data_IF_635469927048
#
_entry.id   IF_635469927048
#
_cell.length_a   1.000
_cell.length_b   1.000
_cell.length_c   1.000
_cell.angle_alpha   90.00
_cell.angle_beta   90.00
_cell.angle_gamma   90.00
#
_symmetry.space_group_name_H-M   'P 1'
#
loop_
_entity.id
_entity.type
_entity.pdbx_description
1 polymer ?
#
# COMPACT_ATOMS: atom_id res chain seq x y z
N UNK A 1 -19.11 24.20 28.02
CA UNK A 1 -19.39 23.67 26.68
C UNK A 1 -17.66 23.10 25.79
N UNK A 2 -17.26 22.33 25.89
CA UNK A 2 -16.33 21.48 25.33
C UNK A 2 -16.42 21.51 23.72
N UNK A 3 -15.69 22.26 22.89
CA UNK A 3 -16.12 22.59 21.64
C UNK A 3 -15.61 21.11 21.35
N UNK A 4 -15.87 19.60 20.79
CA UNK A 4 -15.14 18.74 20.63
C UNK A 4 -13.91 19.19 19.33
N UNK A 5 -12.98 18.43 19.39
CA UNK A 5 -12.14 19.07 18.52
C UNK A 5 -12.13 18.90 16.96
N UNK A 6 -13.14 17.69 16.19
CA UNK A 6 -13.60 17.86 14.88
C UNK A 6 -14.54 18.54 14.10
N UNK A 7 -15.46 18.92 15.66
CA UNK A 7 -16.01 20.26 15.32
C UNK A 7 -15.57 21.38 15.27
N UNK A 8 -14.40 21.70 15.76
CA UNK A 8 -13.45 22.25 16.01
C UNK A 8 -12.76 22.89 14.72
N UNK A 9 -12.97 22.09 13.69
CA UNK A 9 -11.95 21.48 12.89
C UNK A 9 -12.79 21.06 11.69
N UNK A 10 -14.29 21.70 11.30
CA UNK A 10 -15.05 22.21 10.47
C UNK A 10 -16.19 20.41 9.95
N UNK A 11 -15.73 19.47 10.83
CA UNK A 11 -16.62 18.02 10.95
C UNK A 11 -17.75 18.39 11.15
N UNK A 12 -19.00 17.84 10.69
CA UNK A 12 -20.70 18.29 10.51
C UNK A 12 -20.79 16.71 11.40
N UNK A 13 -20.26 15.80 11.17
CA UNK A 13 -20.57 14.75 11.57
C UNK A 13 -18.87 13.49 11.99
N UNK A 14 -19.23 12.67 12.84
CA UNK A 14 -18.39 11.81 13.09
C UNK A 14 -19.14 10.41 13.34
N UNK A 15 -18.39 9.40 13.06
CA UNK A 15 -19.02 8.02 13.32
C UNK A 15 -18.14 6.96 13.18
N UNK A 16 -18.67 6.32 14.68
CA UNK A 16 -17.63 4.90 15.45
C UNK A 16 -18.60 3.29 14.96
N UNK A 17 -18.01 2.55 14.88
CA UNK A 17 -18.82 1.35 15.09
C UNK A 17 -19.78 1.15 15.97
N UNK A 18 -20.70 0.40 15.40
CA UNK A 18 -22.00 0.63 16.63
C UNK A 18 -21.59 -0.03 17.90
N UNK A 19 -20.43 -1.10 18.32
CA UNK A 19 -20.17 -1.88 18.73
C UNK A 19 -19.58 -1.42 19.86
N UNK A 20 -18.44 0.13 19.50
CA UNK A 20 -17.61 1.07 20.29
C UNK A 20 -17.92 2.36 20.90
N UNK A 21 -19.05 2.38 20.03
CA UNK A 21 -20.12 3.75 20.25
C UNK A 21 -21.66 3.87 20.87
N UNK A 22 -21.99 2.73 21.86
CA UNK A 22 -23.29 3.20 22.41
C UNK A 22 -23.52 4.86 22.79
N UNK A 23 -25.03 5.39 21.97
CA UNK A 23 -25.38 6.02 22.48
C UNK A 23 -25.12 6.74 20.97
N UNK A 24 -24.31 6.98 19.97
CA UNK A 24 -24.27 7.54 18.97
C UNK A 24 -24.72 7.49 17.74
N UNK A 25 -24.89 8.27 17.14
CA UNK A 25 -25.65 8.19 15.79
C UNK A 25 -24.25 7.65 14.68
N UNK A 26 -24.47 6.71 14.26
CA UNK A 26 -24.13 6.03 13.30
C UNK A 26 -24.53 5.22 12.40
N UNK A 27 -23.93 4.95 11.04
CA UNK A 27 -24.23 3.78 9.90
C UNK A 27 -23.78 2.99 9.67
N UNK A 28 -22.83 2.28 10.55
CA UNK A 28 -21.56 0.69 10.44
C UNK A 28 -21.63 -0.06 11.48
N UNK A 29 -21.46 -1.05 11.58
CA UNK A 29 -21.15 -1.76 12.55
C UNK A 29 -19.63 -2.33 11.84
N UNK A 30 -18.53 -2.71 13.38
CA UNK A 30 -17.35 -3.23 12.94
C UNK A 30 -17.03 -4.84 12.45
N UNK A 31 -18.81 -5.24 12.14
CA UNK A 31 -18.76 -6.62 11.68
C UNK A 31 -18.49 -7.91 12.46
N UNK A 32 -17.70 -9.14 11.85
CA UNK A 32 -17.34 -9.94 12.43
C UNK A 32 -15.85 -10.14 12.52
N UNK A 33 -15.37 -9.43 14.05
CA UNK A 33 -13.51 -9.51 14.18
C UNK A 33 -13.25 -10.84 15.42
N UNK A 34 -13.94 -11.48 15.58
CA UNK A 34 -13.86 -13.27 15.29
C UNK A 34 -12.15 -13.33 14.66
N UNK A 35 -11.15 -13.48 15.98
CA UNK A 35 -9.92 -13.81 15.37
C UNK A 35 -8.95 -12.54 15.16
N UNK A 36 -9.53 -11.61 14.86
CA UNK A 36 -8.69 -10.13 14.93
C UNK A 36 -9.51 -9.29 15.77
N UNK A 37 -8.20 -8.67 15.89
CA UNK A 37 -8.29 -7.66 17.23
C UNK A 37 -8.93 -6.03 16.54
N UNK A 38 -8.93 -6.35 15.05
CA UNK A 38 -9.41 -5.08 14.41
C UNK A 38 -10.62 -5.33 13.28
N UNK A 39 -11.52 -4.24 13.15
CA UNK A 39 -12.85 -3.91 11.95
C UNK A 39 -11.71 -4.39 10.44
N UNK A 40 -12.09 -5.54 9.67
CA UNK A 40 -11.33 -5.57 8.33
C UNK A 40 -12.02 -4.04 7.27
N UNK A 41 -10.45 -4.02 7.14
CA UNK A 41 -11.01 -2.70 6.45
C UNK A 41 -11.90 -2.51 4.70
N UNK A 42 -12.43 -3.97 4.53
CA UNK A 42 -13.38 -4.32 3.54
C UNK A 42 -14.94 -4.02 3.62
N UNK A 43 -14.92 -4.38 5.30
CA UNK A 43 -16.25 -4.11 5.71
C UNK A 43 -16.56 -2.81 5.80
N UNK A 44 -15.51 -1.53 6.66
CA UNK A 44 -15.58 -0.05 6.53
C UNK A 44 -16.17 0.39 5.66
N UNK A 45 -14.71 -0.05 4.46
CA UNK A 45 -15.50 0.37 2.96
C UNK A 45 -16.36 0.20 2.58
N UNK A 46 -17.13 -0.77 2.35
CA UNK A 46 -18.26 -1.42 1.52
C UNK A 46 -19.69 -0.24 2.58
N UNK A 47 -19.72 -0.50 4.26
CA UNK A 47 -20.33 0.69 4.28
C UNK A 47 -20.36 2.06 4.04
N UNK A 48 -19.74 2.53 4.11
CA UNK A 48 -18.82 4.03 3.77
C UNK A 48 -19.37 4.22 2.63
N UNK A 49 -18.87 2.88 1.81
CA UNK A 49 -19.73 3.33 0.02
C UNK A 49 -20.75 3.70 -0.43
N UNK A 50 -21.75 2.59 0.69
CA UNK A 50 -23.04 2.65 0.48
C UNK A 50 -23.74 4.09 1.36
N UNK A 51 -23.08 4.41 2.22
CA UNK A 51 -23.43 5.85 2.59
C UNK A 51 -23.39 6.89 2.05
N UNK A 52 -22.05 7.30 1.33
CA UNK A 52 -21.79 8.08 0.59
C UNK A 52 -22.18 8.00 -0.91
N UNK A 53 -22.53 6.99 -1.59
CA UNK A 53 -23.40 6.59 -2.94
C UNK A 53 -24.53 7.23 -2.25
N UNK A 54 -25.82 6.80 -1.22
CA UNK A 54 -26.73 7.29 -0.76
C UNK A 54 -26.90 9.25 -0.43
N UNK A 55 -25.98 9.32 0.05
CA UNK A 55 -26.05 11.01 0.15
C UNK A 55 -26.01 12.32 -1.12
N UNK A 56 -24.83 11.22 -2.06
CA UNK A 56 -24.73 11.90 -3.36
C UNK A 56 -25.94 11.66 -4.05
N UNK A 57 -26.57 10.90 -3.77
CA UNK A 57 -28.08 10.45 -4.64
C UNK A 57 -28.74 11.29 -4.14
N UNK A 58 -29.02 11.72 -2.48
CA UNK A 58 -30.26 12.33 -2.37
C UNK A 58 -29.65 14.01 -2.28
N UNK A 59 -28.31 13.86 -2.26
CA UNK A 59 -28.37 15.78 -2.18
C UNK A 59 -27.02 16.13 -3.41
N UNK A 60 -27.32 15.88 -4.29
CA UNK A 60 -26.29 15.61 -5.88
C UNK A 60 -25.20 16.94 -5.91
N UNK A 61 -25.93 18.15 -5.41
CA UNK A 61 -25.44 19.67 -5.54
C UNK A 61 -24.36 19.60 -4.34
N UNK A 62 -24.20 18.82 -2.85
CA UNK A 62 -23.56 19.49 -2.07
C UNK A 62 -22.45 18.92 -2.12
N UNK A 63 -21.37 19.32 -2.08
CA UNK A 63 -19.71 18.96 -2.08
C UNK A 63 -20.00 17.91 -0.75
N UNK A 64 -19.16 16.86 -0.52
CA UNK A 64 -19.24 16.67 0.62
C UNK A 64 -17.53 15.86 0.64
N UNK A 65 -17.03 16.27 1.76
CA UNK A 65 -16.02 15.99 2.67
C UNK A 65 -15.97 14.40 3.53
N UNK A 66 -15.37 13.23 3.34
CA UNK A 66 -15.39 12.45 3.55
C UNK A 66 -13.89 11.82 3.82
N UNK A 67 -13.59 11.64 5.09
CA UNK A 67 -12.36 11.70 6.01
C UNK A 67 -12.53 10.01 6.73
N UNK A 68 -11.73 9.01 6.26
CA UNK A 68 -12.12 7.84 6.92
C UNK A 68 -10.31 7.43 7.32
N UNK A 69 -10.72 7.01 8.71
CA UNK A 69 -9.21 6.20 9.17
C UNK A 69 -9.71 4.71 9.46
N UNK A 70 -8.90 3.91 8.81
CA UNK A 70 -9.49 2.40 9.36
C UNK A 70 -8.25 1.73 10.54
N UNK A 71 -8.40 0.74 11.20
CA UNK A 71 -7.83 0.38 12.19
C UNK A 71 -6.88 -0.98 11.49
N UNK A 72 -7.54 -1.85 10.83
CA UNK A 72 -7.37 -3.40 10.48
C UNK A 72 -5.66 -3.64 10.35
N UNK A 73 -4.96 -2.29 9.66
CA UNK A 73 -3.27 -2.21 9.48
C UNK A 73 -2.42 -2.34 10.88
N UNK A 74 -3.10 -1.60 12.23
CA UNK A 74 -2.05 -2.05 13.12
C UNK A 74 -1.84 -3.07 13.89
N UNK A 75 -0.52 -3.19 14.21
CA UNK A 75 0.10 -4.39 15.37
C UNK A 75 -0.99 -5.13 15.82
N UNK A 76 -1.12 -6.01 16.11
CA UNK A 76 -0.01 -7.31 16.29
C UNK A 76 -0.46 -8.11 14.94
N UNK A 77 -1.30 -7.38 13.63
CA UNK A 77 -1.55 -8.00 11.98
C UNK A 77 -1.71 -9.23 12.22
N UNK A 78 -2.99 -9.82 13.40
CA UNK A 78 -3.36 -10.59 13.11
C UNK A 78 -4.58 -10.67 12.48
N UNK A 79 -4.89 -12.09 11.65
CA UNK A 79 -5.60 -12.41 10.82
C UNK A 79 -6.84 -13.50 11.40
N UNK A 80 -7.82 -13.22 10.99
CA UNK A 80 -8.95 -14.85 11.01
C UNK A 80 -8.31 -15.56 9.64
N UNK A 81 -7.42 -16.44 9.80
CA UNK A 81 -6.90 -17.62 8.62
C UNK A 81 -7.86 -18.16 7.85
N UNK A 82 -9.14 -18.17 8.94
CA UNK A 82 -10.23 -18.95 7.93
C UNK A 82 -11.15 -18.32 6.98
N UNK A 83 -11.16 -17.06 7.41
CA UNK A 83 -11.59 -15.97 6.28
C UNK A 83 -10.29 -15.64 5.49
N UNK A 84 -9.32 -15.34 5.98
CA UNK A 84 -8.08 -14.61 5.00
C UNK A 84 -7.11 -15.40 5.48
N UNK A 85 -6.64 -16.50 4.44
CA UNK A 85 -5.08 -17.60 4.69
C UNK A 85 -4.33 -16.93 4.57
N UNK A 86 -3.14 -17.18 5.03
CA UNK A 86 -1.92 -16.86 4.98
C UNK A 86 -1.47 -17.11 3.45
N UNK A 87 -1.46 -16.36 2.31
CA UNK A 87 -0.94 -16.79 1.02
C UNK A 87 0.49 -16.42 0.84
N UNK A 88 0.76 -15.02 1.10
CA UNK A 88 2.32 -14.75 0.97
C UNK A 88 3.17 -15.84 2.73
N UNK A 89 4.49 -15.83 1.79
CA UNK A 89 5.15 -16.28 2.76
C UNK A 89 6.80 -15.87 2.51
N UNK A 90 7.27 -15.66 3.79
CA UNK A 90 8.62 -15.43 3.82
C UNK A 90 9.86 -16.60 3.46
N UNK A 91 10.59 -16.14 2.36
CA UNK A 91 11.19 -17.47 1.92
C UNK A 91 13.27 -16.53 2.56
N UNK A 92 12.99 -15.63 2.81
CA UNK A 92 14.49 -15.14 2.96
C UNK A 92 14.80 -15.71 4.49
N UNK A 93 16.60 -15.48 4.19
CA UNK A 93 17.44 -15.62 5.85
C UNK A 93 17.18 -15.40 6.70
N UNK A 94 16.19 -14.03 7.00
CA UNK A 94 15.85 -12.97 7.77
C UNK A 94 14.42 -13.20 7.83
N UNK A 95 13.70 -14.41 8.93
CA UNK A 95 12.25 -14.48 9.36
C UNK A 95 11.82 -13.68 10.41
N UNK A 96 10.68 -12.66 9.96
CA UNK A 96 10.06 -12.04 10.75
C UNK A 96 8.10 -12.00 10.38
N UNK A 97 7.74 -12.76 11.57
CA UNK A 97 6.76 -13.13 12.01
C UNK A 97 5.54 -11.81 11.66
N UNK A 98 6.13 -10.36 11.90
CA UNK A 98 5.29 -9.30 11.74
C UNK A 98 5.30 -9.15 11.17
N UNK A 99 6.08 -9.21 9.47
CA UNK A 99 6.30 -8.33 8.51
C UNK A 99 5.23 -9.51 7.49
N UNK A 100 5.90 -11.01 7.80
CA UNK A 100 5.04 -11.92 6.97
C UNK A 100 3.20 -11.87 7.21
N UNK A 101 2.98 -11.73 8.23
CA UNK A 101 1.61 -11.04 9.46
C UNK A 101 1.01 -9.67 8.27
N UNK A 102 1.70 -8.70 8.47
CA UNK A 102 1.43 -7.13 7.93
C UNK A 102 1.27 -7.52 6.47
N UNK A 103 2.30 -8.13 5.64
CA UNK A 103 2.73 -8.51 4.66
C UNK A 103 0.87 -9.47 3.92
N UNK A 104 0.64 -10.25 4.61
CA UNK A 104 -0.94 -10.45 4.48
C UNK A 104 -1.80 -10.24 4.51
N UNK A 105 -1.89 -9.44 5.24
CA UNK A 105 -2.78 -7.78 5.93
C UNK A 105 -2.92 -7.11 4.36
N UNK A 106 -1.94 -6.80 4.08
CA UNK A 106 -1.60 -6.18 3.13
C UNK A 106 -2.38 -6.33 1.80
N UNK A 107 -2.41 -8.03 0.97
CA UNK A 107 -2.89 -8.26 0.42
C UNK A 107 -4.32 -8.02 0.08
N UNK A 108 -5.10 -8.58 0.94
CA UNK A 108 -6.57 -7.93 1.30
C UNK A 108 -6.91 -7.26 1.50
N UNK A 109 -6.22 -6.35 2.05
CA UNK A 109 -6.88 -4.85 2.38
C UNK A 109 -6.21 -4.27 0.82
N UNK A 110 -5.23 -4.54 0.08
CA UNK A 110 -5.25 -3.89 -1.46
C UNK A 110 -6.63 -4.05 -2.12
N UNK A 111 -7.12 -5.56 -1.98
CA UNK A 111 -8.48 -6.36 -3.03
C UNK A 111 -9.41 -4.61 -2.25
N UNK A 112 -9.78 -4.68 -0.93
CA UNK A 112 -10.98 -4.05 -0.42
C UNK A 112 -10.57 -2.55 -0.85
N UNK A 113 -9.46 -2.09 -1.28
CA UNK A 113 -9.39 -0.28 -1.13
C UNK A 113 -9.51 -0.38 -2.84
N UNK A 114 -9.06 -1.58 -3.49
CA UNK A 114 -9.48 -1.54 -5.14
C UNK A 114 -10.60 -1.34 -5.44
N UNK A 115 -12.06 -2.33 -4.69
CA UNK A 115 -12.94 -1.85 -4.64
C UNK A 115 -13.62 -1.10 -4.15
N UNK A 116 -13.75 0.08 -3.27
CA UNK A 116 -13.70 0.96 -2.72
C UNK A 116 -13.18 2.33 -3.65
N UNK A 117 -12.37 1.94 -3.94
CA UNK A 117 -11.79 3.23 -4.86
C UNK A 117 -12.43 3.42 -6.29
N UNK A 118 -12.37 2.11 -6.95
CA UNK A 118 -13.50 1.90 -8.05
C UNK A 118 -15.38 2.51 -8.13
N UNK A 119 -15.74 2.19 -6.53
CA UNK A 119 -17.11 2.25 -6.64
C UNK A 119 -17.01 3.47 -6.35
N UNK A 120 -16.71 4.36 -5.21
CA UNK A 120 -15.97 5.96 -5.39
C UNK A 120 -16.01 6.48 -6.75
N UNK A 121 -15.40 6.03 -7.54
CA UNK A 121 -14.77 6.74 -8.99
C UNK A 121 -16.05 6.73 -9.75
N UNK A 122 -16.77 5.80 -9.15
CA UNK A 122 -18.63 5.39 -10.30
C UNK A 122 -19.44 6.41 -9.71
N UNK A 123 -19.26 6.30 -8.06
CA UNK A 123 -20.02 7.22 -7.64
C UNK A 123 -20.37 8.61 -7.64
N UNK A 124 -19.20 8.81 -7.96
CA UNK A 124 -18.67 10.41 -8.43
C UNK A 124 -17.41 10.15 -9.58
N UNK A 125 -17.43 10.37 -10.54
CA UNK A 125 -16.05 10.59 -11.99
C UNK A 125 -15.94 11.89 -11.52
N UNK A 126 -15.77 13.01 -10.58
CA UNK A 126 -15.29 14.22 -10.62
C UNK A 126 -14.98 14.30 -9.47
N UNK A 127 -14.07 13.11 -8.24
CA UNK A 127 -13.88 13.50 -7.30
C UNK A 127 -12.77 13.63 -7.05
N UNK A 128 -11.83 14.07 -5.83
CA UNK A 128 -10.34 14.10 -5.56
C UNK A 128 -10.67 12.93 -4.15
N UNK A 129 -10.17 11.78 -4.35
CA UNK A 129 -9.93 10.63 -3.82
C UNK A 129 -8.43 10.56 -3.11
N UNK A 130 -7.28 10.55 -1.63
CA UNK A 130 -6.88 10.66 -1.92
C UNK A 130 -6.53 9.30 -0.59
N UNK A 131 -5.60 8.29 -0.49
CA UNK A 131 -5.32 7.19 -0.03
C UNK A 131 -3.93 7.18 0.81
N UNK A 132 -3.80 7.21 1.81
CA UNK A 132 -2.82 8.02 2.67
C UNK A 132 -2.10 6.58 3.67
N UNK A 133 -0.74 6.21 3.71
CA UNK A 133 -0.29 5.56 4.89
C UNK A 133 -0.19 6.69 5.85
N UNK A 134 -0.25 6.21 7.07
CA UNK A 134 0.38 6.82 8.13
C UNK A 134 1.82 6.77 8.16
N UNK A 135 1.62 5.36 8.37
CA UNK A 135 3.42 5.57 8.83
C UNK A 135 3.70 3.74 7.99
N UNK A 136 4.73 3.36 8.32
CA UNK A 136 5.96 1.74 8.39
C UNK A 136 5.09 1.06 8.96
N UNK A 137 4.48 -0.28 8.95
CA UNK A 137 3.97 -1.00 10.14
C UNK A 137 4.92 -1.01 11.21
N UNK A 138 4.73 -1.38 12.52
CA UNK A 138 5.94 -1.79 13.30
C UNK A 138 6.66 -2.80 12.98
N UNK A 139 7.35 -3.64 12.63
CA UNK A 139 8.06 -5.20 12.67
C UNK A 139 8.45 -5.03 13.83
N UNK A 140 9.38 -6.35 14.23
CA UNK A 140 10.15 -6.62 15.56
C UNK A 140 10.88 -5.84 15.92
N UNK A 141 11.30 -5.31 15.17
CA UNK A 141 12.28 -3.88 15.67
C UNK A 141 12.31 -2.77 14.50
N UNK A 142 12.79 -1.90 14.95
CA UNK A 142 13.19 -0.87 14.04
C UNK A 142 14.19 -0.87 13.22
N UNK A 143 15.44 -1.91 13.64
CA UNK A 143 16.42 -2.17 12.60
C UNK A 143 16.22 -2.97 11.51
N UNK A 144 15.00 -3.47 12.12
CA UNK A 144 14.12 -4.89 10.90
C UNK A 144 14.29 -4.19 9.46
N UNK A 145 13.92 -2.83 9.47
CA UNK A 145 13.72 -2.36 7.69
C UNK A 145 15.28 -2.23 7.28
N UNK A 146 16.47 -1.84 8.39
CA UNK A 146 17.65 -1.67 7.61
C UNK A 146 18.08 -3.38 7.23
N UNK A 147 18.42 -4.19 8.16
CA UNK A 147 18.50 -5.03 7.82
C UNK A 147 17.69 -6.00 6.46
N UNK A 148 16.16 -6.10 6.09
CA UNK A 148 16.23 -6.15 4.90
C UNK A 148 16.19 -5.05 3.82
N UNK A 149 17.36 -4.35 4.07
CA UNK A 149 17.93 -2.79 3.19
C UNK A 149 16.57 -2.60 2.15
N UNK A 150 15.69 -2.28 3.24
CA UNK A 150 14.54 -1.61 2.80
C UNK A 150 14.57 -0.28 2.37
N UNK A 151 14.57 -0.07 1.13
CA UNK A 151 14.73 1.53 0.05
C UNK A 151 16.25 1.27 0.42
N UNK A 152 17.40 0.77 0.56
CA UNK A 152 18.67 1.01 0.41
C UNK A 152 19.12 0.85 1.95
N UNK A 153 18.32 0.18 3.14
CA UNK A 153 19.23 0.28 4.44
C UNK A 153 18.95 1.61 5.22
N UNK A 154 18.61 2.95 4.26
CA UNK A 154 18.54 3.96 4.70
C UNK A 154 17.77 4.49 6.40
N UNK A 155 17.41 4.96 7.09
CA UNK A 155 17.20 5.65 8.61
C UNK A 155 15.63 6.18 8.02
N UNK A 156 16.30 6.93 6.77
CA UNK A 156 15.30 7.79 6.20
C UNK A 156 14.34 7.37 5.62
N UNK A 157 14.80 5.95 4.82
CA UNK A 157 13.80 5.19 4.24
C UNK A 157 12.14 5.03 5.26
N UNK A 158 12.49 5.19 6.20
CA UNK A 158 11.67 4.16 7.17
C UNK A 158 10.45 5.64 7.84
N UNK A 159 10.70 6.72 6.99
CA UNK A 159 10.07 7.77 6.75
C UNK A 159 9.10 7.91 5.50
N UNK A 160 9.22 7.14 4.36
CA UNK A 160 8.62 7.12 2.91
C UNK A 160 7.42 5.98 3.35
N UNK A 161 6.67 6.97 2.72
CA UNK A 161 5.05 6.65 2.86
C UNK A 161 4.18 6.36 1.86
N UNK A 162 3.27 5.96 1.50
CA UNK A 162 3.11 5.38 0.29
C UNK A 162 1.16 6.55 0.34
N UNK A 163 1.61 7.05 -0.56
CA UNK A 163 -0.13 8.12 -1.26
C UNK A 163 -0.25 7.61 -2.25
N UNK A 164 -1.32 7.45 -2.88
CA UNK A 164 -2.38 7.51 -4.25
C UNK A 164 -3.36 8.68 -4.27
N UNK A 165 -3.01 9.36 -5.49
CA UNK A 165 -3.82 10.52 -5.25
C UNK A 165 -4.57 10.13 -6.64
N UNK A 166 -6.05 10.12 -6.67
CA UNK A 166 -6.86 9.97 -7.76
C UNK A 166 -7.74 11.45 -8.21
N UNK A 167 -7.55 11.82 -9.52
CA UNK A 167 -8.54 13.24 -9.85
C UNK A 167 -9.16 12.75 -10.87
N UNK A 168 -10.56 13.19 -10.72
CA UNK A 168 -11.47 13.09 -11.64
C UNK A 168 -11.68 11.42 -12.46
N UNK A 169 -11.27 10.28 -11.72
CA UNK A 169 -11.26 9.20 -11.68
C UNK A 169 -9.84 8.77 -12.03
N UNK A 170 -9.32 9.62 -12.46
CA UNK A 170 -7.71 9.21 -13.11
C UNK A 170 -6.31 9.31 -11.94
N UNK A 171 -5.89 8.21 -11.62
CA UNK A 171 -4.34 8.36 -10.95
C UNK A 171 -3.18 9.36 -11.31
N UNK A 172 -3.25 10.43 -10.25
CA UNK A 172 -2.30 11.33 -10.40
C UNK A 172 -1.16 11.05 -9.67
N UNK A 173 0.02 11.71 -9.80
CA UNK A 173 1.97 11.37 -10.10
C UNK A 173 1.94 12.80 -9.47
N UNK A 174 2.46 13.23 -7.65
CA UNK A 174 3.26 14.40 -7.31
C UNK A 174 4.64 13.95 -6.99
N UNK A 175 5.30 14.09 -6.96
CA UNK A 175 7.03 14.58 -6.45
C UNK A 175 6.77 13.67 -4.78
N UNK A 176 7.89 13.75 -3.97
CA UNK A 176 7.68 12.99 -2.80
C UNK A 176 6.92 14.73 -1.83
N UNK A 177 6.06 14.02 -1.28
CA UNK A 177 5.26 15.29 -0.56
C UNK A 177 5.33 15.18 0.83
N UNK A 178 4.81 16.16 1.61
CA UNK A 178 4.93 15.80 3.03
C UNK A 178 3.37 15.74 3.42
N UNK A 179 2.91 14.99 4.14
CA UNK A 179 0.99 15.01 4.82
C UNK A 179 0.70 16.60 5.31
N UNK A 180 1.77 17.54 5.51
CA UNK A 180 1.26 18.66 5.50
C UNK A 180 0.65 19.63 4.54
N UNK A 181 0.83 18.33 3.36
CA UNK A 181 1.18 18.93 1.95
C UNK A 181 -0.42 19.15 1.86
N UNK A 182 -0.69 17.96 2.17
CA UNK A 182 -2.06 17.40 1.77
C UNK A 182 -3.31 18.18 1.64
N UNK A 183 -3.49 19.34 2.85
CA UNK A 183 -4.62 20.22 2.86
C UNK A 183 -4.30 21.10 1.61
N UNK A 184 -2.83 21.43 1.29
CA UNK A 184 -3.16 22.27 0.06
C UNK A 184 -3.21 21.95 -1.21
N UNK A 185 -2.83 20.34 -1.11
CA UNK A 185 -3.42 19.42 -2.94
C UNK A 185 -5.62 19.71 -2.79
N UNK A 186 -5.87 19.66 -1.73
CA UNK A 186 -7.24 19.73 -1.81
C UNK A 186 -7.91 20.86 -1.62
N UNK A 187 -7.14 22.26 -1.00
CA UNK A 187 -7.70 23.25 -1.68
C UNK A 187 -7.29 23.55 -2.81
N UNK A 188 -6.36 23.36 -3.78
CA UNK A 188 -5.53 23.49 -5.14
C UNK A 188 -6.82 22.94 -6.18
N UNK A 189 -7.12 21.47 -6.03
CA UNK A 189 -8.38 20.47 -6.34
C UNK A 189 -9.63 21.63 -6.12
N UNK A 190 -10.29 22.16 -5.11
CA UNK A 190 -11.17 22.70 -4.94
C UNK A 190 -11.53 24.22 -5.76
N UNK A 191 -10.27 24.64 -5.39
CA UNK A 191 -10.26 26.02 -6.30
C UNK A 191 -9.82 25.81 -7.53
N UNK A 192 -9.54 24.60 -8.44
CA UNK A 192 -9.91 24.41 -9.85
C UNK A 192 -8.46 25.06 -10.20
N UNK A 193 -7.22 25.21 -9.40
CA UNK A 193 -5.75 25.34 -9.49
C UNK A 193 -5.40 26.79 -9.38
N UNK A 194 -6.54 27.70 -8.72
CA UNK A 194 -6.01 28.83 -8.30
C UNK A 194 -5.38 29.49 -7.11
N UNK A 195 -5.79 28.29 -6.08
CA UNK A 195 -4.59 28.41 -4.70
C UNK A 195 -3.23 27.99 -5.10
N UNK A 196 -2.59 27.10 -5.94
CA UNK A 196 -1.10 27.56 -6.54
C UNK A 196 -0.97 28.63 -7.79
N UNK A 197 -1.79 28.96 -7.59
CA UNK A 197 -1.62 29.98 -8.76
C UNK A 197 -1.09 31.76 -7.68
N UNK A 198 -1.93 31.75 -6.45
CA UNK A 198 -1.74 32.63 -5.53
C UNK A 198 -0.87 32.56 -4.73
N UNK A 199 -0.03 31.03 -4.43
CA UNK A 199 0.66 30.24 -3.07
C UNK A 199 1.73 29.59 -3.46
N UNK A 200 2.81 29.60 -2.93
CA UNK A 200 3.59 28.31 -3.20
C UNK A 200 3.31 26.50 -2.97
N UNK A 201 3.11 26.21 -4.25
CA UNK A 201 3.18 24.92 -4.23
C UNK A 201 4.27 23.98 -4.52
N UNK A 202 4.83 23.54 -3.65
CA UNK A 202 6.07 22.90 -4.02
C UNK A 202 5.97 21.38 -4.37
N UNK A 203 5.11 20.94 -4.17
CA UNK A 203 4.43 19.42 -4.80
C UNK A 203 4.24 19.32 -6.20
N UNK A 204 3.98 20.25 -6.80
CA UNK A 204 3.67 20.72 -8.35
C UNK A 204 4.45 19.90 -9.50
N UNK A 205 4.14 18.59 -9.76
CA UNK A 205 4.76 18.40 -10.97
C UNK A 205 4.35 18.63 -12.11
N UNK A 206 5.16 19.16 -13.27
CA UNK A 206 4.20 18.87 -14.45
C UNK A 206 3.57 17.69 -14.51
N UNK A 207 2.52 18.00 -15.14
CA UNK A 207 1.33 16.71 -15.28
C UNK A 207 2.20 15.35 -15.84
N UNK A 208 2.79 14.39 -15.59
CA UNK A 208 2.99 13.51 -16.99
C UNK A 208 1.74 12.27 -16.57
N UNK A 209 1.25 12.67 -17.42
CA UNK A 209 0.05 11.74 -17.21
C UNK A 209 0.65 10.22 -17.73
N UNK A 210 0.31 9.46 -16.86
CA UNK A 210 0.72 7.59 -16.67
C UNK A 210 -0.48 7.14 -17.69
N UNK A 211 0.39 6.96 -18.84
CA UNK A 211 -0.07 5.88 -19.60
C UNK A 211 0.03 4.38 -19.03
N UNK A 212 -1.10 3.59 -18.99
CA UNK A 212 -1.30 2.32 -18.65
C UNK A 212 -0.15 0.86 -18.75
N UNK A 213 0.48 1.72 -19.33
CA UNK A 213 2.11 1.02 -19.69
C UNK A 213 2.77 1.37 -18.53
N UNK A 214 2.77 2.26 -18.14
CA UNK A 214 3.86 2.35 -17.14
C UNK A 214 3.52 2.02 -15.59
N UNK A 215 2.27 1.87 -14.96
CA UNK A 215 1.93 0.25 -14.15
C UNK A 215 2.85 -0.81 -14.47
N UNK A 216 2.96 -1.04 -15.44
CA UNK A 216 3.17 -2.73 -15.55
C UNK A 216 4.77 -2.12 -15.70
N UNK A 217 5.46 -1.14 -15.60
CA UNK A 217 7.05 -0.65 -15.44
C UNK A 217 7.10 -1.05 -13.95
N UNK A 218 6.10 -0.12 -12.99
CA UNK A 218 6.63 0.44 -12.23
C UNK A 218 6.40 -0.68 -11.12
N UNK A 219 5.46 -1.92 -11.43
CA UNK A 219 4.86 -3.44 -11.18
C UNK A 219 5.93 -4.50 -11.80
N UNK A 220 6.77 -4.48 -12.14
CA UNK A 220 7.72 -4.98 -12.81
C UNK A 220 8.93 -4.86 -12.28
N UNK A 221 9.00 -3.65 -11.55
CA UNK A 221 10.29 -2.60 -11.18
C UNK A 221 10.33 -3.24 -9.07
N UNK A 222 9.05 -3.17 -8.99
CA UNK A 222 8.32 -4.12 -7.87
C UNK A 222 9.20 -5.37 -8.05
N UNK A 223 8.63 -6.23 -8.95
CA UNK A 223 8.56 -7.41 -8.81
C UNK A 223 10.40 -7.84 -9.29
N UNK A 224 11.30 -7.05 -10.25
CA UNK A 224 12.28 -7.34 -10.59
C UNK A 224 12.96 -6.95 -9.21
N UNK A 225 13.10 -6.50 -8.61
CA UNK A 225 13.33 -6.56 -6.81
C UNK A 225 13.55 -6.75 -5.89
N UNK A 226 11.97 -7.69 -5.98
CA UNK A 226 12.24 -9.07 -5.30
C UNK A 226 12.98 -10.30 -6.14
N UNK A 227 13.02 -10.20 -7.51
CA UNK A 227 13.30 -11.55 -7.98
C UNK A 227 14.51 -11.52 -7.99
N UNK A 228 15.58 -10.36 -7.39
CA UNK A 228 17.16 -10.24 -7.62
C UNK A 228 17.70 -10.72 -6.75
N UNK A 229 16.68 -11.07 -5.13
CA UNK A 229 16.93 -11.96 -3.99
C UNK A 229 17.07 -13.38 -4.14
N UNK A 230 16.53 -13.57 -5.35
CA UNK A 230 15.92 -14.99 -5.18
C UNK A 230 17.08 -16.07 -5.86
N UNK A 231 17.59 -15.26 -6.93
CA UNK A 231 18.57 -15.85 -7.77
C UNK A 231 20.30 -15.25 -7.46
N UNK A 232 20.52 -16.37 -5.95
CA UNK A 232 22.14 -17.12 -5.88
C UNK A 232 22.58 -17.51 -7.09
N UNK A 233 23.21 -17.52 -7.56
CA UNK A 233 23.93 -18.70 -8.57
C UNK A 233 24.43 -19.62 -8.29
N UNK A 234 24.02 -20.77 -8.60
CA UNK A 234 24.17 -21.69 -7.96
C UNK A 234 25.39 -22.30 -9.44
N UNK A 235 26.66 -22.52 -8.65
CA UNK A 235 28.05 -22.44 -9.73
C UNK A 235 27.59 -24.21 -9.89
N UNK A 236 27.53 -24.54 -10.95
CA UNK A 236 27.36 -25.97 -11.79
C UNK A 236 29.01 -26.20 -11.66
N UNK A 237 29.68 -26.60 -10.82
CA UNK A 237 30.81 -27.37 -11.12
C UNK A 237 30.83 -28.24 -12.60
N UNK A 238 31.40 -27.90 -13.40
CA UNK A 238 31.67 -28.42 -14.57
C UNK A 238 32.61 -29.57 -14.64
N UNK A 239 31.54 -30.68 -14.42
CA UNK A 239 32.63 -32.30 -15.04
C UNK A 239 31.97 -32.46 -16.53
N UNK A 240 32.90 -32.17 -17.33
CA UNK A 240 32.98 -32.92 -18.29
C UNK A 240 33.56 -34.18 -18.18
N UNK A 241 33.15 -35.21 -18.37
CA UNK A 241 33.82 -36.32 -19.01
C UNK A 241 33.49 -36.85 -20.15
N UNK A 242 34.42 -36.80 -21.01
CA UNK A 242 34.18 -37.78 -22.14
C UNK A 242 35.64 -38.21 -22.51
N UNK A 243 36.17 -39.26 -22.66
CA UNK A 243 36.90 -39.76 -23.14
C UNK A 243 37.40 -39.98 -24.56
N UNK A 244 38.38 -40.43 -24.57
CA UNK A 244 39.17 -40.71 -26.30
C UNK A 244 40.85 -41.01 -26.24
N UNK A 245 40.94 -42.36 -25.77
CA UNK A 245 42.76 -42.44 -26.25
C UNK A 245 42.97 -42.62 -27.70
N UNK A 246 44.24 -41.97 -27.49
CA UNK A 246 45.22 -42.33 -28.56
C UNK A 246 46.96 -42.72 -27.78
N UNK A 247 46.96 -43.63 -28.38
CA UNK A 247 48.06 -44.65 -28.63
C UNK A 247 49.40 -43.60 -28.88
N UNK A 248 50.61 -43.96 -27.81
CA UNK A 248 51.77 -43.93 -28.59
C UNK A 248 52.38 -45.31 -28.74
N UNK A 249 53.24 -45.35 -30.06
CA UNK A 249 53.93 -46.83 -30.31
C UNK A 249 55.97 -46.46 -29.85
N UNK A 250 55.95 -48.01 -29.56
CA UNK A 250 57.44 -48.34 -29.14
C UNK A 250 58.23 -47.68 -30.13
N UNK A 251 59.33 -47.54 -29.42
CA UNK A 251 60.47 -47.80 -30.00
C UNK A 251 61.74 -48.20 -28.96
N UNK A 252 62.49 -49.69 -29.17
CA UNK A 252 63.00 -50.65 -28.92
C UNK A 252 64.57 -50.08 -28.98
N UNK A 253 64.97 -50.08 -28.11
CA UNK A 253 67.23 -50.24 -27.61
C UNK A 253 67.42 -50.85 -26.44
N UNK A 254 67.92 -52.35 -26.66
CA UNK A 254 69.06 -53.38 -26.89
C UNK A 254 69.58 -52.66 -25.40
N UNK A 255 70.41 -53.78 -24.34
CA UNK A 255 71.36 -54.10 -24.24
C UNK A 255 71.33 -55.29 -23.09
N UNK A 256 72.34 -55.84 -22.94
CA UNK A 256 72.49 -56.98 -22.87
C UNK A 256 72.06 -58.01 -21.83
#
# INVERSE_FOLDING_TARGET
MTIDTYTGIGFEKRYYPQEFAAGYDTYFSAGDVTDEDYMFDGVLFSQNLEFITRRIRENPTLPLFNYIIGMYGHAPHDLNNTKRPMVIKMLGKLHDEGLEKAVNQYYYRTEAIATFVKGLIAADPKSLIILVSDHLPSLSGSQTYQELNYLGGTTEATFLNRIYIIENGRPVRKNTIHHYDIPRIILNYATRGKYCQEHDCSFTTRDTRLAKNNYRIDYLDIMSQAMDTAISPFRMIDTKTAGGAVTQGQQRSKGP
#
